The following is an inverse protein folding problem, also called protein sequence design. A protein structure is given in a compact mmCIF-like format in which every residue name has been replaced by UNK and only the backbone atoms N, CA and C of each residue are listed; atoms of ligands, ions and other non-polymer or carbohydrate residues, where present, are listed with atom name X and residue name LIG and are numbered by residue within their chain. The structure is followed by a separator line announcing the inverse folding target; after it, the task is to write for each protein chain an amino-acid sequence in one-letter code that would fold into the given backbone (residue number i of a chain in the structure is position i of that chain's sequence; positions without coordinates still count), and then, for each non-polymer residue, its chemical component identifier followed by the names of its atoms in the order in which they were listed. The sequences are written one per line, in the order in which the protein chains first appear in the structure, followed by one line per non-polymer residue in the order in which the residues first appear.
data_IF_106600410472
#
_entry.id   IF_106600410472
#
_cell.length_a   1.000
_cell.length_b   1.000
_cell.length_c   1.000
_cell.angle_alpha   90.00
_cell.angle_beta   90.00
_cell.angle_gamma   90.00
#
_symmetry.space_group_name_H-M   'P 1'
#
loop_
_entity.id
_entity.type
_entity.pdbx_description
1 polymer ?
#
# COMPACT_ATOMS: atom_id res chain seq x y z
N UNK A 1 5.11 11.95 -2.04
CA UNK A 1 5.07 10.62 -2.36
C UNK A 1 4.74 10.12 -3.73
N UNK A 2 5.95 9.19 -4.53
CA UNK A 2 5.59 8.54 -5.87
C UNK A 2 5.49 7.00 -4.97
N UNK A 3 4.45 6.28 -5.71
CA UNK A 3 3.76 5.58 -4.61
C UNK A 3 2.61 4.03 -5.91
N UNK A 4 2.65 3.25 -5.88
CA UNK A 4 2.27 1.95 -6.51
C UNK A 4 0.70 1.94 -5.52
N UNK A 5 -0.26 2.50 -5.87
CA UNK A 5 -1.80 3.06 -5.04
C UNK A 5 -2.47 1.16 -5.69
N UNK A 6 -2.22 -0.22 -4.63
CA UNK A 6 -2.72 -1.32 -5.07
C UNK A 6 -4.25 -1.59 -5.36
N UNK A 7 -5.15 -0.28 -4.75
CA UNK A 7 -6.58 -0.07 -4.91
C UNK A 7 -6.80 0.28 -6.58
N UNK A 8 -6.16 0.83 -7.20
CA UNK A 8 -6.15 1.42 -8.68
C UNK A 8 -5.30 0.57 -9.47
N UNK A 9 -4.39 -0.22 -8.73
CA UNK A 9 -3.64 -1.10 -9.74
C UNK A 9 -2.58 -0.19 -10.24
N UNK A 10 -2.65 1.35 -10.25
CA UNK A 10 -1.68 1.88 -10.74
C UNK A 10 -0.75 3.11 -9.69
N UNK A 11 0.70 3.70 -10.54
CA UNK A 11 1.73 4.41 -10.04
C UNK A 11 0.53 6.28 -9.63
N UNK A 12 0.60 6.30 -9.11
CA UNK A 12 0.32 7.54 -8.68
C UNK A 12 1.30 8.62 -7.93
N UNK A 13 1.57 10.00 -8.07
CA UNK A 13 1.90 10.94 -7.54
C UNK A 13 1.03 11.66 -6.18
N UNK A 14 1.43 11.86 -4.80
CA UNK A 14 0.55 12.61 -3.61
C UNK A 14 1.84 13.30 -3.16
N UNK A 15 1.18 13.99 -2.00
CA UNK A 15 1.57 14.14 -0.64
C UNK A 15 1.77 12.81 -0.03
N UNK A 16 2.32 12.96 0.89
CA UNK A 16 2.94 11.58 1.71
C UNK A 16 2.03 11.88 2.66
N UNK A 17 1.15 11.14 3.72
CA UNK A 17 0.15 11.17 4.24
C UNK A 17 1.19 11.34 5.88
N UNK A 18 0.68 11.98 6.52
CA UNK A 18 1.26 12.72 8.27
C UNK A 18 1.00 11.54 9.34
N UNK A 19 -0.16 11.04 8.90
CA UNK A 19 -0.91 10.18 10.45
C UNK A 19 -1.14 8.74 9.57
N UNK A 20 -0.73 7.96 10.67
CA UNK A 20 -1.70 6.46 10.42
C UNK A 20 -2.98 6.32 9.76
N UNK A 21 -3.64 7.56 10.17
CA UNK A 21 -5.55 7.55 10.08
C UNK A 21 -5.78 8.02 8.80
N UNK A 22 -4.41 8.87 8.21
CA UNK A 22 -4.66 9.08 6.51
C UNK A 22 -4.05 8.48 5.80
N UNK A 23 -3.30 7.37 6.12
CA UNK A 23 -2.45 6.25 5.38
C UNK A 23 -3.70 5.45 5.31
N UNK A 24 -4.00 5.22 6.03
CA UNK A 24 -5.94 4.03 6.19
C UNK A 24 -6.47 4.13 5.39
N UNK A 25 -7.09 5.68 5.18
CA UNK A 25 -8.24 5.86 4.35
C UNK A 25 -7.34 6.02 2.79
N UNK A 26 -6.33 6.12 2.50
CA UNK A 26 -5.29 5.65 1.40
C UNK A 26 -5.61 4.15 1.02
N UNK A 27 -5.50 3.59 1.66
CA UNK A 27 -5.74 2.11 1.57
C UNK A 27 -7.10 0.81 1.58
N UNK A 28 -8.40 1.94 2.30
CA UNK A 28 -9.87 1.66 2.34
C UNK A 28 -10.27 1.76 1.70
N UNK A 29 -11.59 1.31 1.25
CA UNK A 29 -12.21 1.39 -0.15
C UNK A 29 -13.06 0.71 -0.85
N UNK A 30 -12.41 -0.52 -1.19
CA UNK A 30 -12.17 -1.84 -2.28
C UNK A 30 -12.63 -2.94 -1.38
N UNK A 31 -13.07 -4.16 -2.39
CA UNK A 31 -12.88 -5.46 -1.53
C UNK A 31 -12.06 -6.13 -1.00
N UNK A 32 -10.87 -5.98 -1.55
CA UNK A 32 -9.12 -6.38 -0.63
C UNK A 32 -8.75 -5.47 0.05
N UNK A 33 -9.28 -4.22 0.70
CA UNK A 33 -8.71 -3.36 1.56
C UNK A 33 -7.90 -3.89 2.84
N UNK A 34 -8.93 -4.85 3.70
CA UNK A 34 -8.15 -5.31 5.09
C UNK A 34 -6.79 -6.17 4.21
N UNK A 35 -6.32 -6.56 3.04
CA UNK A 35 -5.00 -7.21 3.01
C UNK A 35 -3.82 -5.87 2.79
N UNK A 36 -4.72 -4.91 2.73
CA UNK A 36 -3.57 -3.49 2.45
C UNK A 36 -3.36 -2.95 3.77
N UNK A 37 -4.45 -2.87 4.48
CA UNK A 37 -3.82 -2.12 6.14
C UNK A 37 -3.19 -3.54 6.55
N UNK A 38 -3.86 -4.04 6.44
CA UNK A 38 -2.55 -5.43 7.24
C UNK A 38 -1.33 -5.24 7.28
N UNK A 39 -1.05 -5.27 5.80
CA UNK A 39 0.62 -5.06 5.20
C UNK A 39 1.00 -4.08 5.63
N UNK A 40 0.16 -2.81 5.71
CA UNK A 40 0.40 -1.80 5.94
C UNK A 40 1.18 -1.13 7.21
N UNK A 41 -0.07 -2.29 8.11
CA UNK A 41 0.55 -2.20 10.27
C UNK A 41 1.25 -2.89 10.52
N UNK A 42 1.79 -4.69 9.43
CA UNK A 42 3.16 -4.86 10.06
C UNK A 42 3.94 -4.03 9.44
N UNK A 43 3.85 -3.61 8.93
CA UNK A 43 5.30 -2.75 8.42
C UNK A 43 5.41 -1.66 9.24
N UNK A 44 4.56 -0.92 9.88
CA UNK A 44 4.25 -0.05 10.89
C UNK A 44 5.01 -0.44 12.14
N UNK A 45 4.47 -1.51 12.70
CA UNK A 45 5.00 -2.06 13.84
C UNK A 45 6.44 -2.98 13.55
N UNK A 46 7.33 -3.15 12.16
CA UNK A 46 8.49 -3.06 12.14
C UNK A 46 9.51 -1.75 12.51
N UNK A 47 8.89 -0.66 12.38
CA UNK A 47 9.27 0.37 12.96
C UNK A 47 9.64 1.73 11.42
N UNK A 48 9.26 1.01 10.57
CA UNK A 48 8.98 1.85 9.58
C UNK A 48 7.90 3.45 9.85
N UNK A 49 8.40 4.40 9.13
CA UNK A 49 7.76 5.61 9.20
C UNK A 49 6.07 5.63 8.45
N UNK A 50 5.30 6.71 8.03
CA UNK A 50 4.07 6.50 7.66
C UNK A 50 4.14 6.47 6.49
N UNK A 51 5.03 7.02 5.40
CA UNK A 51 5.25 7.58 4.26
C UNK A 51 6.04 6.10 3.65
N UNK A 52 7.11 5.59 4.36
CA UNK A 52 7.77 4.67 3.48
C UNK A 52 6.78 3.11 4.02
N UNK A 53 5.97 3.11 5.37
CA UNK A 53 5.23 1.89 5.08
C UNK A 53 4.29 2.24 3.87
N UNK A 54 3.60 2.61 3.82
CA UNK A 54 2.71 3.29 2.37
C UNK A 54 3.20 2.73 1.62
N UNK A 55 4.18 3.18 0.84
CA UNK A 55 4.96 2.66 -0.41
C UNK A 55 5.13 1.29 -0.44
N UNK A 56 6.01 0.97 0.66
CA UNK A 56 6.37 -0.59 0.72
C UNK A 56 5.13 -1.74 0.25
N UNK A 57 4.12 -1.20 1.08
CA UNK A 57 2.51 -2.21 0.92
C UNK A 57 2.44 -1.50 -0.59
N UNK A 58 2.30 -0.69 -1.35
CA UNK A 58 2.54 -0.43 -2.55
C UNK A 58 3.13 -1.90 -3.39
N UNK A 59 4.39 -1.80 -3.31
CA UNK A 59 5.26 -2.33 -3.96
C UNK A 59 5.27 -4.18 -3.73
N UNK A 60 4.47 -4.32 -2.27
CA UNK A 60 4.03 -5.96 -2.11
C UNK A 60 3.37 -6.24 -2.85
N UNK A 61 2.37 -5.15 -2.71
CA UNK A 61 0.76 -5.80 -3.73
C UNK A 61 1.13 -6.01 -5.31
N UNK A 62 1.87 -4.68 -5.57
CA UNK A 62 2.50 -5.01 -7.10
C UNK A 62 3.44 -6.03 -7.27
N UNK A 63 4.25 -6.51 -7.14
CA UNK A 63 5.17 -7.87 -6.99
C UNK A 63 4.12 -8.90 -6.83
N UNK A 64 3.18 -9.14 -6.37
CA UNK A 64 2.01 -9.87 -6.18
C UNK A 64 0.93 -10.07 -7.09
N UNK A 65 0.80 -8.91 -7.65
CA UNK A 65 -0.15 -9.10 -9.38
C UNK A 65 0.97 -9.32 -10.48
N UNK A 66 2.19 -8.93 -10.08
CA UNK A 66 3.20 -9.34 -11.55
C UNK A 66 2.83 -11.12 -10.91
N UNK A 67 3.40 -11.28 -10.61
CA UNK A 67 3.57 -13.00 -10.40
C UNK A 67 2.21 -13.48 -10.33
N UNK A 68 1.05 -13.27 -10.32
CA UNK A 68 -0.06 -14.07 -10.53
C UNK A 68 -0.64 -13.96 -12.07
N UNK A 69 0.03 -12.56 -12.80
CA UNK A 69 0.18 -12.34 -14.11
C UNK A 69 1.21 -13.69 -14.75
N UNK A 70 1.79 -13.29 -14.20
CA UNK A 70 2.98 -14.15 -15.19
C UNK A 70 2.81 -15.86 -15.01
N UNK A 71 1.69 -16.99 -13.84
CA UNK A 71 1.37 -18.08 -13.78
C UNK A 71 0.25 -18.07 -14.29
N UNK A 72 0.01 -17.15 -15.30
CA UNK A 72 -0.87 -17.37 -16.02
C UNK A 72 -0.96 -17.13 -17.22
#
# INVERSE_FOLDING_TARGET
MYWYNPKTRSTETRPAPHTDAEARVLLDGNLNTESFVTEYEKLRDSGMNVEQALIFTGHEFRLRQLAFRAAR
#
